data_IF_589696597670
#
_entry.id   IF_589696597670
#
_cell.length_a   1.000
_cell.length_b   1.000
_cell.length_c   1.000
_cell.angle_alpha   90.00
_cell.angle_beta   90.00
_cell.angle_gamma   90.00
#
_symmetry.space_group_name_H-M   'P 1'
#
loop_
_entity.id
_entity.type
_entity.pdbx_description
1 polymer ?
#
# COMPACT_ATOMS: atom_id res chain seq x y z
N UNK A 1 33.59 -9.79 -66.13
CA UNK A 1 33.40 -9.49 -64.45
C UNK A 1 33.57 -8.20 -63.95
N UNK A 2 32.51 -7.57 -63.86
CA UNK A 2 32.23 -6.19 -63.14
C UNK A 2 31.79 -6.35 -61.61
N UNK A 3 32.29 -5.36 -60.85
CA UNK A 3 31.93 -5.35 -59.94
C UNK A 3 30.56 -4.76 -59.71
N UNK A 4 29.42 -4.89 -59.10
CA UNK A 4 28.10 -4.34 -59.28
C UNK A 4 28.02 -4.12 -57.53
N UNK A 5 27.80 -2.28 -57.44
CA UNK A 5 27.36 -1.62 -56.87
C UNK A 5 26.24 -2.18 -55.51
N UNK A 6 27.21 -2.58 -54.11
CA UNK A 6 25.73 -2.21 -53.00
C UNK A 6 25.91 -0.64 -52.59
N UNK A 7 25.26 0.39 -52.88
CA UNK A 7 24.64 1.61 -52.43
C UNK A 7 24.60 1.52 -50.87
N UNK A 8 25.27 2.14 -49.68
CA UNK A 8 25.26 1.92 -49.05
C UNK A 8 24.08 3.74 -48.71
N UNK A 9 23.03 2.92 -48.56
CA UNK A 9 21.94 4.08 -48.17
C UNK A 9 22.17 5.11 -46.92
N UNK A 10 22.93 6.19 -46.97
CA UNK A 10 23.67 6.73 -45.80
C UNK A 10 22.13 7.51 -45.27
N UNK A 11 21.58 6.43 -44.20
CA UNK A 11 20.57 7.22 -43.65
C UNK A 11 21.03 8.51 -42.40
N UNK A 12 20.83 9.57 -42.69
CA UNK A 12 21.66 10.16 -41.80
C UNK A 12 20.55 10.76 -40.67
N UNK A 13 20.72 9.57 -39.70
CA UNK A 13 19.45 9.82 -38.66
C UNK A 13 20.26 11.08 -37.90
N UNK A 14 19.89 12.20 -37.47
CA UNK A 14 20.49 13.02 -36.71
C UNK A 14 21.11 12.49 -35.12
N UNK A 15 22.68 12.57 -34.93
CA UNK A 15 22.77 12.65 -33.91
C UNK A 15 22.35 13.13 -32.82
N UNK A 16 21.40 12.04 -31.49
CA UNK A 16 21.44 12.39 -30.93
C UNK A 16 22.55 13.71 -30.09
N UNK A 17 22.55 15.22 -30.12
CA UNK A 17 23.44 15.72 -29.19
C UNK A 17 22.60 16.12 -28.02
N UNK A 18 22.92 15.09 -26.75
CA UNK A 18 22.68 16.00 -25.66
C UNK A 18 23.39 17.27 -25.45
N UNK A 19 22.84 18.15 -25.75
CA UNK A 19 23.04 19.78 -25.47
C UNK A 19 23.11 19.70 -24.24
N UNK A 20 24.65 19.86 -23.55
CA UNK A 20 24.71 20.11 -22.51
C UNK A 20 23.98 21.58 -21.98
N UNK A 21 22.76 21.58 -21.64
CA UNK A 21 22.06 22.94 -21.63
C UNK A 21 22.60 23.12 -20.26
N UNK A 22 23.36 24.60 -20.21
CA UNK A 22 23.99 24.94 -19.63
C UNK A 22 22.50 25.86 -18.51
N UNK A 23 21.31 25.83 -18.66
CA UNK A 23 20.39 25.50 -18.02
C UNK A 23 20.19 24.88 -16.82
N UNK A 24 20.71 23.67 -17.16
CA UNK A 24 20.87 22.68 -15.98
C UNK A 24 21.70 22.75 -14.58
N UNK A 25 22.66 23.95 -14.69
CA UNK A 25 23.41 24.49 -13.92
C UNK A 25 22.94 25.82 -13.19
N UNK A 26 22.32 26.29 -13.66
CA UNK A 26 21.91 27.80 -13.68
C UNK A 26 19.90 28.04 -13.23
N UNK A 27 19.69 27.48 -12.75
CA UNK A 27 17.98 27.18 -12.70
C UNK A 27 17.85 26.48 -11.14
N UNK A 28 18.29 27.53 -10.16
CA UNK A 28 17.35 27.56 -9.05
C UNK A 28 15.91 27.83 -9.54
N UNK A 29 15.28 26.98 -9.86
CA UNK A 29 14.05 26.76 -10.29
C UNK A 29 12.65 26.74 -8.64
N UNK A 30 12.65 27.41 -8.83
CA UNK A 30 10.89 27.21 -8.21
C UNK A 30 10.50 25.93 -8.54
N UNK A 31 9.80 24.74 -8.28
CA UNK A 31 9.78 24.10 -8.99
C UNK A 31 8.14 24.22 -9.34
N UNK A 32 7.35 24.33 -10.06
CA UNK A 32 5.93 24.42 -10.09
C UNK A 32 4.79 23.70 -8.97
N UNK A 33 5.14 22.15 -8.98
CA UNK A 33 5.04 21.56 -7.88
C UNK A 33 5.06 22.36 -6.68
N UNK A 34 6.08 23.06 -6.44
CA UNK A 34 6.14 23.48 -4.86
C UNK A 34 5.18 24.98 -4.89
N UNK A 35 4.24 25.24 -5.72
CA UNK A 35 2.99 25.97 -6.01
C UNK A 35 2.04 26.33 -4.63
N UNK A 36 1.66 25.25 -4.60
CA UNK A 36 0.63 24.68 -3.17
C UNK A 36 0.94 24.97 -2.30
N UNK A 37 2.65 24.50 -2.01
CA UNK A 37 3.34 24.80 -0.95
C UNK A 37 3.70 26.00 -0.79
N UNK A 38 3.99 27.26 -2.01
CA UNK A 38 4.29 28.26 -1.75
C UNK A 38 2.86 29.48 -1.35
N UNK A 39 1.86 28.54 -1.65
CA UNK A 39 0.59 29.37 -1.11
C UNK A 39 0.83 29.95 0.47
N UNK A 40 1.34 28.77 1.14
CA UNK A 40 2.32 28.52 2.65
C UNK A 40 3.45 29.84 2.80
N UNK A 41 4.81 29.26 2.01
CA UNK A 41 5.78 29.54 1.84
C UNK A 41 5.55 31.30 2.01
N UNK A 42 4.97 32.37 1.49
CA UNK A 42 5.05 33.29 1.29
C UNK A 42 4.79 34.14 2.90
N UNK A 43 4.29 33.18 3.77
CA UNK A 43 4.57 33.44 5.38
C UNK A 43 5.58 32.92 6.29
N UNK A 44 6.35 31.68 5.64
CA UNK A 44 7.30 30.58 6.67
C UNK A 44 8.61 30.87 6.33
N UNK A 45 9.18 31.51 5.12
CA UNK A 45 10.42 32.37 4.46
C UNK A 45 10.51 33.21 4.46
N UNK A 46 10.11 34.24 5.02
CA UNK A 46 10.05 35.81 4.91
C UNK A 46 11.77 35.85 5.90
N UNK A 47 12.77 36.50 5.48
CA UNK A 47 13.83 36.25 6.00
C UNK A 47 13.45 37.34 7.19
N UNK A 48 13.62 37.09 8.43
CA UNK A 48 14.13 37.77 9.57
C UNK A 48 12.96 38.92 10.11
N UNK A 49 11.61 38.48 10.12
CA UNK A 49 10.67 39.64 10.68
C UNK A 49 11.31 40.03 12.05
N UNK A 50 11.31 41.22 11.99
CA UNK A 50 11.82 41.76 13.06
C UNK A 50 11.85 41.20 14.56
N UNK A 51 12.74 40.76 14.81
CA UNK A 51 13.22 40.19 16.44
C UNK A 51 12.39 40.55 17.69
N UNK A 52 12.17 42.04 16.94
CA UNK A 52 11.64 42.98 18.15
C UNK A 52 10.59 43.21 18.07
N UNK A 53 9.79 42.76 17.13
CA UNK A 53 8.14 42.58 16.34
C UNK A 53 7.88 41.46 17.42
N UNK A 54 8.77 40.23 16.82
CA UNK A 54 7.90 38.83 17.47
C UNK A 54 8.13 38.80 18.58
N UNK A 55 8.83 39.62 19.54
CA UNK A 55 9.31 39.68 20.88
C UNK A 55 8.25 40.27 21.52
N UNK A 56 7.95 41.33 21.04
CA UNK A 56 7.21 41.99 21.84
C UNK A 56 5.34 41.51 21.86
N UNK A 57 4.88 40.57 20.35
CA UNK A 57 3.90 39.67 20.46
C UNK A 57 3.66 38.77 21.19
N UNK A 58 4.75 37.90 21.34
CA UNK A 58 5.10 36.92 22.20
C UNK A 58 5.37 37.44 24.03
N UNK A 59 5.81 38.23 23.96
CA UNK A 59 5.58 38.65 25.26
C UNK A 59 4.12 39.13 25.88
N UNK A 60 3.53 40.30 25.24
CA UNK A 60 1.97 40.52 24.78
C UNK A 60 1.26 39.21 24.98
N UNK A 61 1.69 37.94 24.35
CA UNK A 61 0.17 36.92 24.46
C UNK A 61 0.40 36.38 25.81
N UNK A 62 1.95 35.71 25.55
CA UNK A 62 2.27 35.03 27.12
C UNK A 62 2.32 35.90 28.40
N UNK A 63 2.66 37.05 28.42
CA UNK A 63 2.38 38.24 29.96
C UNK A 63 1.05 37.64 31.05
N UNK A 64 0.35 37.10 30.50
CA UNK A 64 -1.19 36.65 30.88
C UNK A 64 -1.12 34.95 31.77
N UNK A 65 -0.34 34.82 31.23
CA UNK A 65 0.24 33.23 31.15
C UNK A 65 0.85 32.20 32.29
N UNK A 66 1.60 33.47 33.35
CA UNK A 66 2.07 32.83 34.57
C UNK A 66 3.49 33.19 34.50
N UNK A 67 4.30 33.16 35.87
CA UNK A 67 5.57 33.58 36.27
C UNK A 67 6.51 33.41 35.29
N UNK A 68 6.95 32.00 34.21
CA UNK A 68 7.77 31.70 33.52
C UNK A 68 7.69 32.17 31.76
N UNK A 69 6.57 32.88 31.99
CA UNK A 69 6.65 33.84 30.77
C UNK A 69 7.49 34.41 30.00
N UNK A 70 8.36 34.73 30.99
CA UNK A 70 9.49 35.55 30.25
C UNK A 70 10.66 34.65 29.73
N UNK A 71 10.94 33.33 30.41
CA UNK A 71 11.93 32.47 29.80
C UNK A 71 11.42 31.66 28.83
N UNK A 72 10.48 31.77 28.47
CA UNK A 72 9.68 30.63 26.98
C UNK A 72 9.37 31.67 26.64
N UNK A 73 9.64 32.81 26.44
CA UNK A 73 10.03 34.26 25.34
C UNK A 73 11.29 33.95 24.91
N UNK A 74 12.37 33.65 25.50
CA UNK A 74 13.53 33.71 25.64
C UNK A 74 13.77 32.61 24.94
N UNK A 75 13.47 31.57 24.88
CA UNK A 75 13.46 30.37 24.55
C UNK A 75 13.35 29.94 23.15
N UNK A 76 11.51 30.25 23.10
CA UNK A 76 11.08 30.86 21.75
C UNK A 76 12.01 31.62 20.50
N UNK A 77 12.45 32.75 21.15
CA UNK A 77 13.64 33.39 20.50
C UNK A 77 14.59 32.76 19.97
N UNK A 78 15.52 31.99 20.41
CA UNK A 78 16.63 31.37 20.35
C UNK A 78 16.21 30.11 19.67
N UNK A 79 15.21 29.59 19.97
CA UNK A 79 14.84 28.33 18.38
C UNK A 79 14.00 28.79 17.23
N UNK A 80 14.37 30.52 16.90
CA UNK A 80 13.59 31.00 15.54
C UNK A 80 12.05 30.69 15.91
N UNK A 81 11.10 30.66 17.20
CA UNK A 81 9.89 29.99 17.25
C UNK A 81 9.13 31.42 16.81
N UNK A 82 8.30 31.48 16.05
CA UNK A 82 7.40 32.66 16.12
C UNK A 82 6.17 32.59 16.41
N UNK A 83 5.70 33.95 16.97
CA UNK A 83 3.74 33.51 17.39
C UNK A 83 3.05 32.85 16.34
N UNK A 84 3.12 32.54 15.18
CA UNK A 84 2.56 31.89 13.97
C UNK A 84 2.77 30.23 14.52
N UNK A 85 3.60 30.20 14.89
CA UNK A 85 4.15 28.27 15.55
C UNK A 85 3.31 28.24 16.56
N UNK A 86 3.02 28.81 17.45
CA UNK A 86 2.41 28.54 18.71
C UNK A 86 1.39 27.16 19.06
N UNK A 87 0.64 26.94 17.89
CA UNK A 87 -0.34 26.22 17.74
C UNK A 87 -0.13 24.67 17.23
N UNK A 88 1.96 24.86 17.15
CA UNK A 88 2.43 23.45 16.65
C UNK A 88 3.11 23.12 17.84
N UNK A 89 3.37 23.64 18.77
CA UNK A 89 4.09 23.07 20.19
C UNK A 89 3.32 21.91 20.79
N UNK A 90 3.92 20.91 21.10
CA UNK A 90 3.12 19.86 22.48
C UNK A 90 3.53 20.03 23.57
N UNK A 91 2.84 19.07 24.70
CA UNK A 91 3.30 19.21 25.92
C UNK A 91 4.64 18.84 26.17
N UNK A 92 5.44 18.32 25.33
CA UNK A 92 6.50 18.25 25.67
C UNK A 92 7.73 19.67 25.37
N UNK A 93 7.14 20.27 24.46
CA UNK A 93 7.77 21.33 24.25
C UNK A 93 7.67 22.32 25.28
N UNK A 94 6.36 22.99 25.96
CA UNK A 94 6.11 23.43 26.97
C UNK A 94 6.63 22.72 27.81
N UNK A 95 6.65 21.53 28.36
CA UNK A 95 7.93 21.34 29.05
C UNK A 95 9.26 21.77 29.10
N UNK A 96 10.05 21.56 28.36
CA UNK A 96 11.21 22.14 28.03
C UNK A 96 11.08 23.64 28.29
N UNK A 97 10.33 24.42 27.75
CA UNK A 97 10.11 25.55 28.04
C UNK A 97 10.15 26.13 29.60
N UNK A 98 9.88 24.88 30.41
CA UNK A 98 9.42 25.19 31.98
C UNK A 98 7.99 25.60 33.08
N UNK A 99 7.49 24.75 31.78
CA UNK A 99 5.84 24.75 32.23
C UNK A 99 5.32 23.75 32.58
N UNK A 100 5.65 23.11 33.99
CA UNK A 100 5.93 21.47 34.40
C UNK A 100 4.51 21.22 34.95
N UNK A 101 3.57 22.00 35.03
CA UNK A 101 1.97 21.74 35.24
C UNK A 101 1.65 21.66 34.10
N UNK A 102 0.55 20.14 34.22
CA UNK A 102 -0.03 19.57 32.88
C UNK A 102 -1.37 20.34 32.85
N UNK A 103 -2.02 21.00 33.52
CA UNK A 103 -3.18 21.96 33.70
C UNK A 103 -2.64 23.26 33.20
N UNK A 104 -1.34 23.59 33.03
CA UNK A 104 -1.20 24.85 32.43
C UNK A 104 -0.77 24.52 31.11
N UNK A 105 -0.15 23.54 30.85
CA UNK A 105 -0.07 23.33 29.50
C UNK A 105 -0.87 23.38 28.86
N UNK A 106 -1.78 22.47 28.78
CA UNK A 106 -3.47 22.55 28.42
C UNK A 106 -3.78 23.67 27.65
N UNK A 107 -4.19 23.99 29.36
CA UNK A 107 -4.96 25.49 28.92
C UNK A 107 -4.06 26.75 27.64
N UNK A 108 -2.63 26.43 27.58
CA UNK A 108 -1.86 27.01 26.63
C UNK A 108 -2.18 26.68 25.23
N UNK A 109 -2.03 25.27 25.31
CA UNK A 109 -1.86 24.79 24.16
C UNK A 109 -3.61 24.49 23.20
N UNK A 110 -4.41 24.91 24.28
CA UNK A 110 -6.30 25.14 23.52
C UNK A 110 -5.99 27.00 23.37
N UNK A 111 -5.28 27.61 24.24
CA UNK A 111 -5.30 29.20 23.67
C UNK A 111 -4.50 28.88 22.44
N UNK A 112 -3.70 28.27 22.50
CA UNK A 112 -2.94 28.49 21.13
C UNK A 112 -3.34 28.27 19.86
N UNK A 113 -3.91 27.10 19.73
CA UNK A 113 -5.17 26.67 18.62
C UNK A 113 -6.24 27.63 18.70
N UNK A 114 -6.83 28.21 19.23
CA UNK A 114 -7.18 29.29 18.75
C UNK A 114 -7.06 30.71 17.96
N UNK A 115 -5.26 30.49 17.75
CA UNK A 115 -4.88 31.62 17.76
C UNK A 115 -4.97 32.09 16.34
N UNK A 116 -5.48 33.48 15.71
CA UNK A 116 -5.47 33.71 14.33
C UNK A 116 -4.18 34.24 13.59
N UNK A 117 -4.28 33.78 12.48
CA UNK A 117 -3.26 33.28 11.39
C UNK A 117 -1.64 32.87 12.19
N UNK A 118 -2.32 31.51 12.52
CA UNK A 118 -1.26 30.23 13.01
C UNK A 118 -0.87 29.87 11.72
N UNK A 119 0.18 28.93 11.83
CA UNK A 119 0.96 28.70 10.80
C UNK A 119 1.01 26.81 10.50
N UNK A 120 0.40 26.34 10.19
CA UNK A 120 0.17 24.77 9.86
C UNK A 120 0.91 24.20 9.96
N UNK A 121 0.07 23.04 11.06
CA UNK A 121 1.39 21.91 11.76
C UNK A 121 1.83 21.48 10.68
N UNK A 122 3.20 19.81 11.21
CA UNK A 122 3.55 18.84 10.40
C UNK A 122 2.58 18.34 10.35
N UNK A 123 1.54 17.95 11.23
CA UNK A 123 0.59 16.81 10.76
C UNK A 123 -0.69 17.83 9.87
N UNK A 124 -0.56 18.71 10.29
CA UNK A 124 -1.68 19.44 9.15
C UNK A 124 -1.17 19.21 7.34
N UNK A 125 -0.17 19.78 7.57
CA UNK A 125 0.62 19.55 6.22
C UNK A 125 0.01 18.09 5.33
N UNK A 126 0.82 16.93 6.33
CA UNK A 126 0.57 15.86 5.90
C UNK A 126 -1.08 15.67 5.49
N UNK A 127 -2.27 16.00 5.81
CA UNK A 127 -3.17 15.83 5.10
C UNK A 127 -3.69 16.71 3.87
N UNK A 128 -2.52 17.41 4.39
CA UNK A 128 -3.32 18.06 2.68
C UNK A 128 -3.50 17.72 1.40
N UNK A 129 -4.21 17.65 0.44
CA UNK A 129 -4.36 17.45 -0.99
C UNK A 129 -3.31 17.79 -1.40
N UNK A 130 -2.59 18.86 -1.56
CA UNK A 130 -1.33 19.08 -2.34
C UNK A 130 0.02 18.46 -2.05
N UNK A 131 0.09 17.83 -0.37
CA UNK A 131 1.09 17.21 -0.23
C UNK A 131 0.79 15.59 -0.77
N UNK A 132 -0.37 14.89 -0.92
CA UNK A 132 -0.43 14.19 -1.27
C UNK A 132 -0.33 13.68 -2.60
N UNK A 133 -0.89 14.87 -3.66
CA UNK A 133 -0.93 15.12 -5.22
C UNK A 133 1.02 15.59 -5.47
N UNK A 134 1.59 16.03 -4.67
CA UNK A 134 3.14 16.11 -4.83
C UNK A 134 3.85 14.73 -4.65
N UNK A 135 3.37 14.02 -3.44
CA UNK A 135 4.13 12.88 -3.43
C UNK A 135 3.48 11.79 -4.39
N UNK A 136 2.27 12.06 -5.12
CA UNK A 136 1.97 10.91 -6.02
C UNK A 136 3.44 11.26 -7.29
N UNK A 137 2.98 12.59 -7.69
CA UNK A 137 3.57 13.10 -8.75
C UNK A 137 5.13 12.85 -8.91
N UNK A 138 6.28 12.55 -7.65
CA UNK A 138 7.45 11.80 -7.15
C UNK A 138 7.33 10.65 -7.80
N UNK A 139 6.09 9.83 -6.76
CA UNK A 139 6.49 8.62 -7.47
C UNK A 139 5.91 8.07 -8.84
N UNK A 140 5.47 8.83 -9.48
CA UNK A 140 5.01 9.13 -11.13
C UNK A 140 6.18 9.21 -11.39
N UNK A 141 6.91 9.93 -11.00
CA UNK A 141 8.13 10.43 -12.22
C UNK A 141 9.12 9.56 -12.03
N UNK A 142 9.29 8.65 -10.79
CA UNK A 142 10.34 7.55 -10.75
C UNK A 142 9.72 6.20 -11.24
N UNK A 143 8.63 6.09 -11.18
CA UNK A 143 8.16 5.08 -12.00
C UNK A 143 7.92 5.16 -13.90
N UNK A 144 8.43 6.39 -14.25
CA UNK A 144 8.44 6.65 -15.69
C UNK A 144 9.80 6.94 -16.16
N UNK A 145 10.96 7.39 -14.89
CA UNK A 145 12.12 7.38 -15.12
C UNK A 145 12.96 5.99 -15.41
N UNK A 146 12.42 4.81 -14.35
CA UNK A 146 12.59 3.56 -14.71
C UNK A 146 11.96 2.99 -15.77
N UNK A 147 11.09 2.96 -16.05
CA UNK A 147 10.20 2.65 -17.94
C UNK A 147 11.03 3.27 -18.55
N UNK A 148 11.64 4.68 -18.91
CA UNK A 148 12.85 5.21 -19.92
C UNK A 148 14.03 4.17 -19.37
N UNK A 149 14.91 4.36 -18.57
CA UNK A 149 15.51 3.04 -18.24
C UNK A 149 15.42 1.87 -18.82
N UNK A 150 14.31 1.43 -18.26
CA UNK A 150 14.08 -0.08 -19.23
C UNK A 150 14.05 -0.20 -20.84
N UNK A 151 13.49 1.01 -20.95
CA UNK A 151 13.24 0.78 -22.50
C UNK A 151 14.69 1.28 -22.91
N UNK A 152 15.10 2.15 -21.98
CA UNK A 152 16.64 2.44 -23.00
C UNK A 152 17.25 1.19 -22.91
N UNK A 153 17.33 0.29 -21.58
CA UNK A 153 18.33 -0.63 -21.73
C UNK A 153 17.38 -2.03 -23.26
N UNK A 154 17.01 -1.82 -23.48
CA UNK A 154 15.67 -2.92 -23.85
C UNK A 154 15.81 -2.12 -25.86
N UNK A 155 16.42 -1.37 -25.75
CA UNK A 155 17.07 -0.50 -27.39
C UNK A 155 18.25 -0.71 -27.28
N UNK A 156 19.55 -0.41 -26.54
CA UNK A 156 20.62 -1.06 -26.43
C UNK A 156 20.68 -2.44 -26.40
N UNK A 157 20.16 -3.20 -26.02
CA UNK A 157 19.94 -4.66 -26.31
C UNK A 157 19.83 -5.02 -27.73
N UNK A 158 19.09 -4.28 -27.75
CA UNK A 158 18.49 -4.62 -29.49
C UNK A 158 19.59 -4.22 -30.48
N UNK A 159 20.40 -2.52 -30.27
CA UNK A 159 21.21 -2.41 -30.67
C UNK A 159 22.42 -3.05 -30.65
N UNK A 160 22.98 -3.38 -29.37
CA UNK A 160 24.28 -4.00 -29.54
C UNK A 160 24.23 -5.65 -30.44
N UNK A 161 22.84 -6.07 -30.33
CA UNK A 161 22.37 -7.15 -30.25
C UNK A 161 23.18 -8.16 -28.93
N UNK A 162 23.45 -7.72 -27.86
CA UNK A 162 23.40 -8.38 -26.51
C UNK A 162 22.62 -9.85 -26.14
N UNK A 163 22.85 -10.46 -27.20
CA UNK A 163 22.44 -12.00 -26.84
C UNK A 163 23.19 -11.89 -25.69
N UNK A 164 22.41 -13.14 -24.34
CA UNK A 164 23.45 -13.52 -23.47
C UNK A 164 24.70 -14.10 -24.08
N UNK A 165 25.82 -14.21 -23.51
CA UNK A 165 27.13 -14.14 -24.90
C UNK A 165 27.39 -15.64 -24.58
N UNK A 166 26.91 -16.21 -26.26
CA UNK A 166 27.44 -17.39 -26.24
C UNK A 166 29.15 -17.57 -25.86
N UNK A 167 29.32 -18.71 -25.04
CA UNK A 167 31.05 -18.95 -24.78
C UNK A 167 31.75 -18.87 -25.54
N UNK A 168 32.47 -18.13 -25.26
CA UNK A 168 34.27 -18.01 -25.71
C UNK A 168 34.71 -18.76 -25.55
N UNK A 169 34.41 -20.30 -26.43
CA UNK A 169 35.48 -21.20 -25.98
C UNK A 169 36.98 -20.96 -26.53
N UNK A 170 37.59 -21.08 -25.63
CA UNK A 170 39.40 -21.02 -25.83
C UNK A 170 39.49 -21.92 -24.80
N UNK A 171 39.91 -23.25 -25.91
CA UNK A 171 40.48 -24.39 -25.74
C UNK A 171 39.02 -25.42 -25.39
N UNK A 172 39.00 -25.89 -23.81
CA UNK A 172 37.96 -26.60 -23.29
C UNK A 172 37.62 -25.69 -22.48
N UNK A 173 37.36 -24.45 -22.52
CA UNK A 173 36.65 -23.29 -21.20
C UNK A 173 36.15 -22.65 -21.68
N UNK A 174 34.99 -22.70 -21.38
CA UNK A 174 34.24 -21.49 -21.80
C UNK A 174 34.45 -20.21 -20.66
N UNK A 175 34.54 -19.05 -21.13
CA UNK A 175 34.70 -17.65 -20.54
C UNK A 175 33.65 -16.54 -20.54
N UNK A 176 33.01 -16.20 -19.80
CA UNK A 176 31.93 -15.00 -19.91
C UNK A 176 32.43 -13.72 -19.50
N UNK A 177 32.44 -12.82 -20.41
CA UNK A 177 32.85 -11.42 -19.89
C UNK A 177 32.73 -10.98 -18.24
N UNK A 178 33.79 -10.90 -17.43
CA UNK A 178 33.53 -10.84 -15.75
C UNK A 178 32.95 -9.96 -15.97
N UNK A 179 32.83 -8.58 -16.30
CA UNK A 179 32.15 -7.61 -16.22
C UNK A 179 30.46 -7.36 -16.37
N UNK A 180 30.09 -8.28 -17.03
CA UNK A 180 28.72 -8.91 -17.69
C UNK A 180 28.36 -9.68 -16.46
N UNK A 181 28.55 -10.77 -15.91
CA UNK A 181 28.93 -11.25 -14.84
C UNK A 181 28.44 -11.04 -13.83
N UNK A 182 29.67 -9.70 -13.32
CA UNK A 182 29.77 -8.92 -11.81
C UNK A 182 28.23 -8.11 -11.80
N UNK A 183 27.39 -7.49 -13.31
CA UNK A 183 26.50 -6.84 -13.31
C UNK A 183 25.53 -7.67 -13.27
N UNK A 184 25.61 -8.37 -14.04
CA UNK A 184 24.22 -9.57 -13.92
C UNK A 184 24.19 -10.05 -12.57
N UNK A 185 25.63 -10.58 -11.55
CA UNK A 185 25.11 -11.13 -10.18
C UNK A 185 24.88 -9.91 -9.11
N UNK A 186 25.15 -8.66 -9.86
CA UNK A 186 24.23 -7.47 -8.53
C UNK A 186 22.89 -7.46 -8.64
N UNK A 187 22.88 -7.38 -10.19
CA UNK A 187 21.41 -7.54 -10.35
C UNK A 187 20.44 -8.59 -9.80
N UNK A 188 21.02 -9.82 -9.88
CA UNK A 188 20.49 -11.26 -9.24
C UNK A 188 20.32 -10.78 -8.09
N UNK A 189 21.07 -10.57 -7.69
CA UNK A 189 21.47 -10.27 -5.59
C UNK A 189 20.42 -9.21 -5.18
N UNK A 190 19.96 -8.16 -5.78
CA UNK A 190 19.32 -7.25 -5.84
C UNK A 190 17.48 -7.53 -6.04
N UNK A 191 17.82 -8.47 -7.11
CA UNK A 191 16.29 -9.68 -7.28
C UNK A 191 16.03 -10.27 -6.10
N UNK A 192 16.85 -11.11 -5.78
CA UNK A 192 17.24 -12.60 -4.90
C UNK A 192 16.33 -11.30 -3.26
N UNK A 193 17.32 -10.47 -2.98
CA UNK A 193 16.58 -9.41 -2.00
C UNK A 193 15.42 -9.26 -2.20
N UNK A 194 14.44 -8.59 -2.96
CA UNK A 194 13.19 -8.53 -3.01
C UNK A 194 12.34 -9.99 -3.43
N UNK A 195 13.14 -11.15 -3.88
CA UNK A 195 12.44 -12.28 -3.83
C UNK A 195 12.10 -13.21 -2.17
N UNK A 196 12.94 -12.08 -1.88
CA UNK A 196 13.05 -13.36 -0.59
C UNK A 196 12.32 -12.29 0.60
N UNK A 197 11.95 -11.17 0.83
CA UNK A 197 11.19 -10.11 1.31
C UNK A 197 10.01 -10.66 0.91
N UNK A 198 9.18 -11.36 -0.44
CA UNK A 198 8.18 -11.24 -1.04
C UNK A 198 7.90 -12.34 -0.33
N UNK A 199 9.19 -13.58 -0.77
CA UNK A 199 8.55 -14.60 0.04
C UNK A 199 8.37 -15.14 1.69
N UNK A 200 8.66 -14.23 2.22
CA UNK A 200 8.34 -13.95 3.86
C UNK A 200 7.35 -13.92 4.18
N UNK A 201 6.42 -12.50 3.47
CA UNK A 201 5.05 -12.67 3.52
C UNK A 201 4.07 -13.76 2.70
N UNK A 202 4.65 -14.13 1.43
CA UNK A 202 3.54 -15.19 1.94
C UNK A 202 3.98 -16.33 2.54
N UNK A 203 4.91 -16.46 3.17
CA UNK A 203 5.52 -17.49 3.88
C UNK A 203 4.65 -17.70 5.74
N UNK A 204 4.48 -15.69 6.20
CA UNK A 204 3.42 -15.53 7.33
C UNK A 204 2.14 -15.85 6.72
N UNK A 205 1.07 -16.30 6.11
CA UNK A 205 -0.31 -16.45 5.66
C UNK A 205 -0.25 -17.84 5.38
N UNK A 206 0.86 -18.34 4.90
CA UNK A 206 0.87 -19.94 4.57
C UNK A 206 0.88 -20.57 5.97
N UNK A 207 1.96 -20.06 6.69
CA UNK A 207 2.18 -20.42 8.04
C UNK A 207 0.88 -20.75 9.06
N UNK A 208 -0.24 -19.12 8.84
CA UNK A 208 -1.30 -18.95 9.80
C UNK A 208 -2.01 -20.07 8.84
N UNK A 209 -2.58 -20.16 7.78
CA UNK A 209 -3.46 -21.39 7.57
C UNK A 209 -3.04 -22.66 7.96
N UNK A 210 -1.57 -23.17 7.93
CA UNK A 210 -1.82 -24.23 8.61
C UNK A 210 -1.38 -24.69 9.77
N UNK A 211 -1.50 -23.12 10.63
CA UNK A 211 -1.63 -23.47 12.06
C UNK A 211 -3.31 -23.43 12.46
N UNK A 212 -3.97 -22.57 11.57
CA UNK A 212 -5.56 -22.74 11.61
C UNK A 212 -6.14 -24.18 11.43
N UNK A 213 -5.28 -24.94 10.63
CA UNK A 213 -5.39 -26.44 10.62
C UNK A 213 -5.67 -27.46 9.16
N UNK A 214 -5.41 -25.93 8.24
CA UNK A 214 -5.12 -25.91 6.63
C UNK A 214 -4.34 -27.39 6.32
N UNK A 215 -4.90 -28.27 5.47
CA UNK A 215 -3.63 -29.42 4.88
C UNK A 215 -2.59 -28.08 4.20
N UNK A 216 -1.32 -29.07 4.62
CA UNK A 216 -0.20 -28.22 3.41
C UNK A 216 -0.03 -28.49 1.77
N UNK A 217 -1.49 -29.39 2.06
CA UNK A 217 -1.43 -29.53 0.03
C UNK A 217 -2.33 -27.67 -0.60
N UNK A 218 -2.38 -27.40 0.55
CA UNK A 218 -2.65 -25.77 0.04
C UNK A 218 -1.91 -24.97 0.66
N UNK A 219 -1.63 -23.47 -0.14
CA UNK A 219 -0.68 -22.10 0.44
C UNK A 219 -1.18 -21.28 -0.41
N UNK A 220 -1.25 -20.23 0.61
CA UNK A 220 -1.54 -18.70 -0.20
C UNK A 220 -0.14 -18.37 -0.67
N UNK A 221 -0.39 -17.75 -1.90
CA UNK A 221 0.54 -17.28 -3.46
C UNK A 221 0.38 -16.13 -4.04
N UNK A 222 1.51 -15.39 -4.15
CA UNK A 222 0.96 -13.88 -4.44
C UNK A 222 0.55 -14.16 -5.87
N UNK A 223 -0.23 -13.09 -6.89
CA UNK A 223 -0.66 -12.64 -7.70
C UNK A 223 -0.23 -11.65 -8.45
N UNK A 224 1.26 -11.72 -8.66
CA UNK A 224 2.28 -10.58 -9.14
C UNK A 224 1.79 -9.75 -10.56
N UNK A 225 0.51 -10.49 -11.21
CA UNK A 225 0.15 -9.55 -12.42
C UNK A 225 -1.41 -10.09 -12.29
N UNK A 226 -2.16 -9.32 -12.94
CA UNK A 226 -4.33 -9.71 -13.65
C UNK A 226 -3.71 -10.31 -14.69
N UNK A 227 -3.17 -9.99 -15.70
CA UNK A 227 -2.77 -10.30 -17.18
C UNK A 227 -2.65 -11.61 -17.16
N UNK A 228 -3.47 -12.58 -18.43
CA UNK A 228 -3.74 -13.81 -18.65
C UNK A 228 -2.66 -14.67 -18.51
N UNK A 229 -1.51 -14.15 -19.50
CA UNK A 229 -0.11 -14.90 -19.07
C UNK A 229 0.55 -14.88 -17.38
N UNK A 230 -0.01 -14.10 -16.86
CA UNK A 230 1.07 -13.91 -15.74
C UNK A 230 -0.32 -14.98 -14.48
N UNK A 231 -1.57 -14.96 -15.25
CA UNK A 231 -2.09 -15.57 -14.26
C UNK A 231 -1.80 -17.18 -14.30
N UNK A 232 -0.78 -17.53 -15.86
CA UNK A 232 -1.36 -18.95 -15.76
C UNK A 232 1.00 -19.80 -14.75
N UNK A 233 1.08 -18.74 -14.01
CA UNK A 233 1.98 -18.90 -12.84
C UNK A 233 1.56 -19.32 -11.57
N UNK A 234 0.55 -18.86 -11.05
CA UNK A 234 -0.44 -19.29 -10.47
C UNK A 234 -0.52 -20.99 -10.48
N UNK A 235 -0.04 -21.34 -9.27
CA UNK A 235 0.14 -23.04 -9.04
C UNK A 235 -1.64 -23.13 -9.31
N UNK A 236 -1.80 -24.68 -9.88
CA UNK A 236 -3.32 -24.71 -9.97
C UNK A 236 -3.11 -26.76 -9.52
N UNK A 237 -4.88 -26.58 -8.88
CA UNK A 237 -6.18 -25.60 -8.85
C UNK A 237 -6.05 -24.36 -8.15
N UNK A 238 -6.74 -23.59 -8.46
CA UNK A 238 -6.71 -21.96 -7.91
C UNK A 238 -8.33 -22.37 -6.66
N UNK A 239 -7.95 -21.97 -5.36
CA UNK A 239 -9.64 -22.12 -4.56
C UNK A 239 -10.04 -21.11 -4.60
N UNK A 240 -9.18 -19.30 -3.94
CA UNK A 240 -9.76 -18.28 -3.99
C UNK A 240 -8.68 -17.57 -4.33
N UNK A 241 -9.57 -16.06 -4.41
CA UNK A 241 -8.50 -15.09 -4.38
C UNK A 241 -8.68 -14.30 -3.73
N UNK A 242 -7.71 -13.78 -2.56
CA UNK A 242 -7.58 -12.78 -1.45
C UNK A 242 -6.93 -11.32 -2.52
N UNK A 243 -8.02 -10.46 -2.29
CA UNK A 243 -7.76 -8.73 -2.64
C UNK A 243 -7.27 -7.83 -1.39
N UNK A 244 -6.32 -7.36 -1.43
CA UNK A 244 -6.29 -6.01 -0.41
C UNK A 244 -6.62 -4.87 -1.03
N UNK A 245 -7.42 -4.00 -0.77
CA UNK A 245 -7.73 -2.67 -1.50
C UNK A 245 -7.58 -1.64 -0.30
N UNK A 246 -7.21 0.11 -0.79
CA UNK A 246 -7.76 0.73 0.03
C UNK A 246 -8.98 1.04 0.14
N UNK A 247 -9.46 1.51 1.08
CA UNK A 247 -11.20 1.63 1.43
C UNK A 247 -10.94 3.40 1.04
N UNK A 248 -10.69 3.78 -0.23
CA UNK A 248 -10.63 5.25 -0.69
C UNK A 248 -12.22 5.56 -0.44
N UNK A 249 -12.08 7.58 -0.22
CA UNK A 249 -13.86 7.66 -0.48
C UNK A 249 -14.40 7.41 -1.73
N UNK A 250 -13.68 7.38 -2.74
CA UNK A 250 -14.26 6.31 -4.58
C UNK A 250 -14.81 5.28 -3.89
N UNK A 251 -14.13 4.43 -2.94
CA UNK A 251 -15.01 3.20 -3.04
C UNK A 251 -15.86 3.01 -1.98
N UNK A 252 -15.39 3.79 -0.73
CA UNK A 252 -17.07 3.59 0.35
C UNK A 252 -18.24 4.12 -0.10
N UNK A 253 -18.11 5.27 -1.09
CA UNK A 253 -19.67 5.83 -2.22
C UNK A 253 -19.64 4.52 -2.74
N UNK A 254 -19.21 3.89 -3.65
CA UNK A 254 -19.70 2.93 -4.76
C UNK A 254 -20.05 1.51 -3.82
N UNK A 255 -19.94 1.52 -2.60
CA UNK A 255 -20.36 0.22 -1.56
C UNK A 255 -21.56 0.30 -1.54
N UNK A 256 -21.49 2.20 -0.92
CA UNK A 256 -23.11 2.70 -0.54
C UNK A 256 -24.23 2.82 -1.45
N UNK A 257 -23.64 2.87 -2.83
CA UNK A 257 -24.73 2.85 -3.92
C UNK A 257 -24.72 1.11 -4.04
N UNK A 258 -23.63 0.64 -4.40
CA UNK A 258 -24.35 -1.04 -4.65
C UNK A 258 -25.14 -1.58 -3.39
N UNK A 259 -24.78 -1.31 -2.24
CA UNK A 259 -26.08 -1.61 -1.18
C UNK A 259 -27.24 -0.92 -1.41
N UNK A 260 -27.34 0.23 -1.67
CA UNK A 260 -28.74 0.83 -2.10
C UNK A 260 -29.71 0.09 -3.28
N UNK A 261 -28.53 0.11 -4.22
CA UNK A 261 -29.05 -0.48 -5.55
C UNK A 261 -29.56 -2.02 -4.97
N UNK A 262 -29.26 -2.94 -4.37
CA UNK A 262 -29.17 -4.52 -3.70
C UNK A 262 -30.28 -4.65 -2.37
N UNK A 263 -30.20 -3.58 -1.58
CA UNK A 263 -31.13 -4.00 -0.24
C UNK A 263 -32.43 -4.45 -0.64
N UNK A 264 -33.16 -3.93 -1.53
CA UNK A 264 -34.45 -4.71 -2.34
C UNK A 264 -34.63 -5.47 -2.92
N UNK A 265 -33.20 -5.98 -3.52
CA UNK A 265 -33.36 -8.08 -3.97
C UNK A 265 -33.50 -8.55 -3.31
N UNK A 266 -33.90 -10.27 -3.56
CA UNK A 266 -33.80 -11.14 -2.65
C UNK A 266 -32.71 -11.81 -2.98
N UNK A 267 -31.54 -11.98 -1.96
CA UNK A 267 -30.60 -12.56 -1.95
C UNK A 267 -30.56 -13.74 -2.00
N UNK A 268 -31.03 -14.75 -3.33
CA UNK A 268 -30.94 -16.14 -3.72
C UNK A 268 -29.41 -16.61 -3.37
N UNK A 269 -29.03 -16.96 -2.06
CA UNK A 269 -27.95 -17.35 -2.14
C UNK A 269 -28.11 -18.55 -2.06
N UNK A 270 -27.20 -19.99 -2.34
CA UNK A 270 -26.65 -21.55 -2.16
C UNK A 270 -26.76 -21.71 -0.88
N UNK A 271 -27.77 -22.34 0.21
CA UNK A 271 -27.28 -22.30 1.59
C UNK A 271 -25.95 -23.09 1.62
N UNK A 272 -25.37 -23.80 0.88
CA UNK A 272 -23.56 -24.02 1.43
C UNK A 272 -22.90 -22.89 1.34
N UNK A 273 -23.43 -21.69 0.71
CA UNK A 273 -22.32 -20.19 0.23
C UNK A 273 -22.50 -20.30 1.99
N UNK A 274 -21.13 -20.37 2.30
CA UNK A 274 -20.88 -19.58 3.99
C UNK A 274 -20.27 -18.13 3.59
N UNK A 275 -21.22 -17.20 4.22
CA UNK A 275 -21.10 -15.65 4.39
C UNK A 275 -20.83 -15.51 6.02
N UNK A 276 -20.32 -14.51 6.44
CA UNK A 276 -20.03 -13.73 7.51
C UNK A 276 -20.18 -12.52 7.23
N UNK A 277 -20.36 -11.59 8.28
CA UNK A 277 -20.15 -10.10 8.89
C UNK A 277 -18.93 -9.78 9.56
N UNK A 278 -17.75 -9.43 9.27
CA UNK A 278 -16.91 -8.44 10.28
C UNK A 278 -17.70 -7.48 11.16
N UNK A 279 -17.23 -8.10 12.31
CA UNK A 279 -17.39 -7.02 13.42
C UNK A 279 -16.80 -6.05 14.60
N UNK A 280 -15.06 -7.06 14.12
CA UNK A 280 -14.16 -6.53 14.25
C UNK A 280 -13.40 -5.84 14.07
N UNK A 281 -12.64 -5.22 14.38
CA UNK A 281 -11.91 -3.79 13.81
C UNK A 281 -10.45 -4.90 13.20
N UNK A 282 -9.89 -4.38 12.43
CA UNK A 282 -8.93 -5.18 11.97
C UNK A 282 -8.85 -6.75 11.66
N UNK A 283 -9.67 -7.36 11.87
CA UNK A 283 -9.93 -8.89 11.35
C UNK A 283 -10.32 -9.33 9.99
N UNK A 284 -10.32 -8.57 8.76
CA UNK A 284 -10.38 -8.47 7.80
C UNK A 284 -9.88 -9.41 7.10
N UNK A 285 -8.69 -9.76 7.20
CA UNK A 285 -7.59 -10.69 6.65
C UNK A 285 -8.12 -11.91 7.12
N UNK A 286 -8.26 -12.34 8.65
CA UNK A 286 -9.34 -13.47 9.17
C UNK A 286 -10.25 -14.10 8.32
N UNK A 287 -11.23 -13.06 8.53
CA UNK A 287 -12.81 -13.24 7.59
C UNK A 287 -12.82 -13.59 6.37
N UNK A 288 -11.49 -12.80 5.44
CA UNK A 288 -11.39 -13.22 4.01
C UNK A 288 -10.66 -14.78 4.08
N UNK A 289 -10.15 -15.25 5.03
CA UNK A 289 -9.60 -16.67 5.13
C UNK A 289 -10.52 -17.82 5.25
N UNK A 290 -11.31 -17.35 6.37
CA UNK A 290 -12.31 -17.68 6.63
C UNK A 290 -13.25 -18.06 5.25
N UNK A 291 -13.61 -17.09 5.13
CA UNK A 291 -14.20 -17.15 3.46
C UNK A 291 -13.67 -17.91 2.45
N UNK A 292 -13.09 -18.17 1.88
CA UNK A 292 -12.09 -18.71 1.49
C UNK A 292 -11.68 -20.29 1.71
N UNK A 293 -12.17 -20.47 2.64
CA UNK A 293 -11.50 -21.79 3.09
C UNK A 293 -13.05 -22.40 3.50
N UNK A 294 -13.94 -21.83 4.27
CA UNK A 294 -15.40 -22.10 4.25
C UNK A 294 -15.74 -22.79 3.08
N UNK A 295 -15.66 -21.78 2.24
CA UNK A 295 -16.72 -22.28 0.82
C UNK A 295 -15.72 -23.19 -0.14
N UNK A 296 -14.60 -23.62 0.21
CA UNK A 296 -13.67 -24.65 -0.61
C UNK A 296 -13.69 -25.95 -0.13
N UNK A 297 -15.33 -26.97 0.54
CA UNK A 297 -15.10 -27.95 0.72
C UNK A 297 -14.09 -29.50 1.00
N UNK A 298 -13.67 -28.70 -0.43
CA UNK A 298 -12.02 -30.34 -0.48
C UNK A 298 -11.07 -29.91 0.33
N UNK A 299 -10.92 -28.57 0.43
CA UNK A 299 -10.06 -28.44 1.65
C UNK A 299 -10.32 -29.23 2.43
N UNK A 300 -9.27 -30.20 3.09
CA UNK A 300 -9.03 -30.58 4.50
C UNK A 300 -8.72 -29.98 6.06
N UNK A 301 -9.29 -29.91 6.34
CA UNK A 301 -9.09 -29.31 8.18
C UNK A 301 -8.76 -30.71 9.05
N UNK A 302 -7.56 -29.90 9.59
CA UNK A 302 -7.36 -31.00 10.68
C UNK A 302 -8.10 -30.57 11.92
N UNK A 303 -8.03 -31.14 12.95
CA UNK A 303 -8.85 -30.54 14.21
C UNK A 303 -7.88 -29.44 14.76
N UNK A 304 -8.79 -28.41 14.90
CA UNK A 304 -8.12 -26.77 15.37
C UNK A 304 -9.46 -25.95 15.88
N UNK A 305 -9.25 -24.42 16.21
CA UNK A 305 -9.64 -23.42 15.96
C UNK A 305 -10.67 -23.49 14.67
N UNK A 306 -9.94 -23.16 14.30
CA UNK A 306 -11.07 -22.68 12.48
C UNK A 306 -12.00 -23.95 12.41
N UNK A 307 -12.20 -25.25 12.57
CA UNK A 307 -12.88 -26.33 11.98
C UNK A 307 -13.99 -25.98 13.15
N UNK A 308 -13.50 -25.79 14.55
CA UNK A 308 -14.45 -25.84 15.21
C UNK A 308 -15.42 -24.85 15.11
N UNK A 309 -14.71 -23.63 15.11
CA UNK A 309 -15.36 -22.88 14.61
C UNK A 309 -16.45 -22.55 13.04
N UNK A 310 -15.98 -22.93 12.35
CA UNK A 310 -16.82 -23.47 11.29
C UNK A 310 -18.12 -24.72 11.35
N UNK A 311 -18.02 -25.63 12.19
CA UNK A 311 -18.83 -26.72 13.07
C UNK A 311 -20.20 -25.64 13.59
N UNK A 312 -19.15 -25.29 14.54
CA UNK A 312 -20.43 -23.89 15.42
C UNK A 312 -21.02 -23.55 14.62
N UNK A 313 -20.50 -22.39 13.92
CA UNK A 313 -20.94 -21.42 12.58
C UNK A 313 -22.13 -21.62 11.70
N UNK A 314 -22.07 -23.02 11.50
CA UNK A 314 -22.77 -23.34 10.25
C UNK A 314 -23.91 -23.47 9.69
N UNK A 315 -24.87 -23.49 11.10
CA UNK A 315 -26.21 -23.22 11.04
C UNK A 315 -26.70 -21.44 11.59
N UNK A 316 -26.00 -20.51 11.42
CA UNK A 316 -25.75 -19.34 12.46
C UNK A 316 -26.00 -18.54 11.16
N UNK A 317 -26.73 -17.19 11.38
CA UNK A 317 -26.84 -16.14 10.35
C UNK A 317 -25.91 -15.31 10.16
N UNK A 318 -25.27 -14.37 9.19
CA UNK A 318 -24.13 -13.95 8.49
C UNK A 318 -23.15 -13.01 9.77
N UNK A 319 -24.68 -12.15 10.36
CA UNK A 319 -24.38 -11.56 11.73
C UNK A 319 -24.04 -12.43 12.89
N UNK A 320 -24.54 -13.24 13.12
CA UNK A 320 -24.42 -14.49 14.39
C UNK A 320 -23.36 -15.11 14.26
N UNK A 321 -22.77 -15.31 13.11
CA UNK A 321 -20.86 -15.70 12.79
C UNK A 321 -20.04 -14.97 13.03
N UNK A 322 -20.47 -13.54 12.58
CA UNK A 322 -19.69 -12.84 13.03
C UNK A 322 -19.21 -11.80 14.56
N UNK A 323 -20.83 -12.22 15.10
CA UNK A 323 -20.82 -11.95 16.58
C UNK A 323 -20.00 -13.48 17.49
N UNK A 324 -19.96 -14.37 16.95
CA UNK A 324 -19.26 -15.94 17.41
C UNK A 324 -17.87 -16.08 17.47
N UNK A 325 -17.06 -15.07 15.99
CA UNK A 325 -15.83 -14.92 15.91
C UNK A 325 -15.43 -13.83 16.94
N UNK A 326 -16.22 -12.90 17.36
CA UNK A 326 -15.56 -12.60 18.44
C UNK A 326 -15.55 -12.94 19.47
N UNK A 327 -16.46 -13.80 19.49
CA UNK A 327 -16.04 -14.38 21.18
C UNK A 327 -15.51 -15.85 21.03
N UNK A 328 -14.75 -16.02 20.37
CA UNK A 328 -13.98 -17.28 19.98
C UNK A 328 -12.49 -16.70 20.50
N UNK A 329 -11.79 -16.93 21.47
CA UNK A 329 -10.50 -16.75 22.32
C UNK A 329 -9.15 -17.33 21.43
N UNK A 330 -9.67 -18.43 20.85
CA UNK A 330 -8.74 -19.37 20.29
C UNK A 330 -8.30 -19.00 18.49
N UNK A 331 -9.51 -18.46 18.15
CA UNK A 331 -9.19 -17.95 17.13
C UNK A 331 -8.47 -16.25 17.10
N UNK A 332 -8.77 -15.37 17.81
CA UNK A 332 -8.57 -14.25 18.44
C UNK A 332 -6.80 -14.61 18.59
N UNK A 333 -6.22 -15.53 19.41
CA UNK A 333 -5.13 -15.35 19.74
C UNK A 333 -4.60 -16.27 18.62
N UNK A 334 -4.60 -16.67 18.07
CA UNK A 334 -4.09 -17.02 16.74
C UNK A 334 -3.87 -15.91 15.76
N UNK A 335 -4.65 -14.97 15.90
CA UNK A 335 -4.61 -13.84 14.64
C UNK A 335 -3.57 -13.18 15.38
N UNK A 336 -3.81 -12.80 16.76
CA UNK A 336 -2.75 -11.85 17.64
C UNK A 336 -1.42 -12.07 17.80
N UNK A 337 -1.21 -13.65 17.59
CA UNK A 337 0.12 -13.87 17.47
C UNK A 337 0.56 -13.93 15.75
N UNK A 338 0.03 -14.09 14.81
CA UNK A 338 0.28 -13.56 13.80
C UNK A 338 0.71 -12.45 13.41
N UNK A 339 0.02 -11.52 13.92
CA UNK A 339 -0.11 -9.87 13.94
C UNK A 339 1.37 -9.33 14.40
N UNK A 340 1.79 -10.05 15.41
CA UNK A 340 3.14 -9.98 15.73
C UNK A 340 4.21 -10.54 15.02
N UNK A 341 3.78 -11.39 14.43
CA UNK A 341 5.32 -12.35 13.37
C UNK A 341 5.54 -11.61 12.05
N UNK A 342 4.32 -10.38 11.81
CA UNK A 342 5.02 -9.78 10.39
C UNK A 342 6.37 -8.68 10.66
N UNK A 343 6.64 -8.21 9.42
CA UNK A 343 7.94 -7.26 9.80
C UNK A 343 7.54 -6.19 9.52
N UNK A 344 6.09 -5.69 9.33
CA UNK A 344 5.76 -4.13 9.60
C UNK A 344 5.19 -4.27 11.43
N UNK A 345 5.94 -3.21 12.12
CA UNK A 345 5.48 -3.04 13.53
C UNK A 345 4.00 -2.31 13.02
N UNK A 346 3.14 -3.79 13.67
CA UNK A 346 1.61 -3.28 13.52
C UNK A 346 1.53 -2.31 14.93
N UNK A 347 1.07 -1.02 14.49
CA UNK A 347 0.90 0.16 15.18
C UNK A 347 -1.03 -0.04 15.27
N UNK A 348 -1.42 -0.16 16.71
CA UNK A 348 -2.80 -0.22 17.15
C UNK A 348 -3.55 1.02 17.30
N UNK A 349 -3.05 2.03 16.78
CA UNK A 349 -3.49 3.72 17.17
C UNK A 349 -3.20 3.90 15.42
N UNK A 350 -2.44 3.67 14.37
CA UNK A 350 -2.39 4.01 13.07
C UNK A 350 -3.96 3.78 12.17
N UNK A 351 -4.37 4.93 11.42
CA UNK A 351 -5.42 4.34 10.92
C UNK A 351 -5.48 3.52 9.75
N UNK A 352 -5.69 2.44 9.73
CA UNK A 352 -5.83 0.99 8.92
C UNK A 352 -7.08 1.16 8.00
N UNK A 353 -6.25 2.01 6.76
CA UNK A 353 -7.00 2.10 5.00
C UNK A 353 -7.18 1.15 4.23
N UNK A 354 -6.90 0.20 4.43
CA UNK A 354 -6.96 -1.07 3.66
C UNK A 354 -7.92 -2.31 4.33
N UNK A 355 -8.31 -3.13 3.68
CA UNK A 355 -9.28 -4.14 3.31
C UNK A 355 -9.20 -4.91 2.52
N UNK A 356 -9.21 -6.26 3.13
CA UNK A 356 -9.15 -7.96 2.63
C UNK A 356 -10.45 -7.86 2.55
N UNK A 357 -10.79 -8.74 0.84
CA UNK A 357 -11.77 -9.31 0.64
C UNK A 357 -11.62 -10.92 -0.04
N UNK A 358 -12.73 -12.15 -0.09
CA UNK A 358 -12.53 -12.93 -0.47
C UNK A 358 -13.39 -13.09 -1.90
N UNK A 359 -12.86 -13.78 -3.20
CA UNK A 359 -13.43 -13.88 -4.26
C UNK A 359 -13.14 -15.51 -4.58
N UNK A 360 -14.65 -16.21 -4.34
CA UNK A 360 -14.96 -17.62 -4.45
C UNK A 360 -15.99 -18.17 -5.38
N UNK A 361 -15.59 -19.28 -6.13
CA UNK A 361 -16.40 -20.11 -7.01
C UNK A 361 -17.57 -20.88 -5.98
N UNK A 362 -18.62 -21.09 -6.32
CA UNK A 362 -19.75 -21.54 -5.41
C UNK A 362 -20.38 -21.57 -6.69
N UNK A 363 -20.70 -22.82 -6.46
CA UNK A 363 -21.84 -23.48 -8.03
C UNK A 363 -21.73 -23.25 -9.10
N UNK A 364 -20.86 -22.67 -9.79
CA UNK A 364 -20.80 -22.28 -11.04
C UNK A 364 -20.58 -20.38 -11.01
N UNK A 365 -21.02 -19.74 -9.66
CA UNK A 365 -20.93 -18.67 -9.71
C UNK A 365 -19.81 -17.69 -8.57
N UNK A 366 -19.16 -16.26 -9.52
CA UNK A 366 -18.01 -15.69 -8.99
C UNK A 366 -19.04 -15.31 -7.50
N UNK A 367 -18.57 -14.98 -6.42
CA UNK A 367 -18.83 -14.31 -5.63
C UNK A 367 -18.14 -13.64 -4.96
N UNK A 368 -18.34 -12.34 -4.23
CA UNK A 368 -17.62 -11.29 -3.26
C UNK A 368 -18.15 -11.66 -1.84
N UNK A 369 -16.75 -11.52 -1.39
CA UNK A 369 -17.28 -12.29 0.34
C UNK A 369 -16.48 -10.50 0.58
N UNK A 370 -16.91 -9.84 1.16
CA UNK A 370 -16.65 -8.42 2.09
C UNK A 370 -17.40 -8.45 3.12
N UNK A 371 -17.10 -9.05 4.49
CA UNK A 371 -17.71 -9.13 5.72
C UNK A 371 -18.14 -7.71 6.48
N UNK A 372 -17.40 -6.71 5.36
CA UNK A 372 -18.26 -4.89 5.75
C UNK A 372 -19.48 -5.03 5.09
N UNK A 373 -20.15 -5.99 4.09
CA UNK A 373 -21.13 -5.74 3.17
C UNK A 373 -22.19 -6.05 4.31
N UNK A 374 -23.48 -5.98 3.82
CA UNK A 374 -24.34 -6.71 4.25
C UNK A 374 -25.09 -8.09 3.67
N UNK A 375 -24.39 -8.19 2.52
CA UNK A 375 -24.67 -9.56 1.90
C UNK A 375 -23.64 -10.01 0.69
N UNK A 376 -23.34 -11.12 0.82
CA UNK A 376 -21.92 -11.72 -0.56
C UNK A 376 -23.05 -10.73 -2.07
N UNK A 377 -21.73 -10.47 -2.85
CA UNK A 377 -21.88 -9.60 -4.01
C UNK A 377 -21.76 -11.06 -5.15
N UNK A 378 -22.55 -10.76 -5.96
CA UNK A 378 -22.52 -11.54 -7.07
C UNK A 378 -21.94 -11.14 -8.46
N UNK A 379 -20.83 -11.93 -9.16
CA UNK A 379 -20.37 -11.20 -10.63
C UNK A 379 -20.19 -12.36 -11.41
N UNK A 380 -21.08 -12.74 -11.66
CA UNK A 380 -21.70 -13.60 -12.87
C UNK A 380 -21.29 -14.94 -12.58
N UNK A 381 -21.53 -15.84 -13.95
CA UNK A 381 -21.16 -17.32 -13.65
C UNK A 381 -19.56 -16.96 -14.16
N UNK A 382 -19.30 -18.77 -13.51
CA UNK A 382 -17.81 -18.85 -13.72
C UNK A 382 -17.52 -20.82 -13.42
N UNK A 383 -16.18 -20.92 -13.78
CA UNK A 383 -16.32 -22.80 -14.02
C UNK A 383 -14.61 -22.86 -12.84
N UNK A 384 -14.42 -24.26 -12.54
CA UNK A 384 -12.77 -24.19 -11.84
C UNK A 384 -12.03 -23.71 -12.77
N UNK A 385 -12.03 -23.74 -14.10
CA UNK A 385 -11.00 -23.43 -15.18
C UNK A 385 -10.92 -21.66 -15.24
N UNK A 386 -11.77 -21.40 -15.19
CA UNK A 386 -12.12 -20.21 -15.91
C UNK A 386 -12.20 -19.01 -14.23
N UNK A 387 -12.10 -19.48 -13.06
CA UNK A 387 -12.27 -18.80 -12.10
C UNK A 387 -11.14 -17.77 -11.94
N UNK A 388 -10.34 -18.23 -12.06
CA UNK A 388 -9.07 -17.28 -12.00
C UNK A 388 -9.04 -15.50 -12.82
N UNK A 389 -9.51 -15.98 -14.16
CA UNK A 389 -9.57 -15.00 -15.04
C UNK A 389 -10.92 -14.28 -14.86
N UNK A 390 -11.82 -14.78 -14.27
CA UNK A 390 -12.99 -13.99 -14.39
C UNK A 390 -12.83 -13.40 -12.55
N UNK A 391 -12.18 -14.12 -11.39
CA UNK A 391 -11.64 -13.25 -10.25
C UNK A 391 -10.70 -12.10 -10.75
N UNK A 392 -9.88 -12.44 -11.33
CA UNK A 392 -9.26 -11.11 -11.76
C UNK A 392 -10.18 -10.08 -12.79
N UNK A 393 -10.84 -10.41 -13.62
CA UNK A 393 -11.49 -9.18 -14.06
C UNK A 393 -11.88 -8.06 -12.87
N UNK A 394 -12.73 -8.97 -11.77
CA UNK A 394 -13.50 -8.27 -10.41
C UNK A 394 -12.36 -7.45 -9.50
N UNK A 395 -10.85 -8.05 -9.57
CA UNK A 395 -9.88 -7.34 -9.34
C UNK A 395 -9.75 -5.90 -10.23
N UNK A 396 -9.54 -5.92 -11.37
CA UNK A 396 -9.10 -4.85 -12.26
C UNK A 396 -10.68 -3.79 -12.09
N UNK A 397 -12.01 -4.51 -11.57
CA UNK A 397 -12.74 -3.54 -12.01
C UNK A 397 -12.63 -2.63 -10.53
N UNK A 398 -11.76 -3.08 -9.59
CA UNK A 398 -11.80 -2.52 -8.48
C UNK A 398 -10.78 -1.43 -8.14
N UNK A 399 -9.62 -1.90 -9.16
CA UNK A 399 -8.73 -0.91 -9.13
C UNK A 399 -8.86 0.10 -10.43
N UNK A 400 -9.47 0.07 -11.44
CA UNK A 400 -10.53 0.75 -11.95
C UNK A 400 -11.48 2.04 -11.58
N UNK A 401 -11.67 1.56 -10.55
CA UNK A 401 -12.73 2.81 -9.72
C UNK A 401 -11.98 4.03 -9.01
N UNK A 402 -10.49 3.22 -8.82
CA UNK A 402 -9.61 4.36 -8.45
C UNK A 402 -8.13 4.21 -9.14
N UNK A 403 -8.22 4.95 -10.10
CA UNK A 403 -6.85 4.38 -11.25
C UNK A 403 -5.52 5.14 -10.50
N UNK A 404 -5.33 6.16 -9.63
CA UNK A 404 -4.48 7.01 -9.28
C UNK A 404 -4.06 5.87 -7.96
N UNK A 405 -4.84 4.73 -7.53
CA UNK A 405 -4.31 3.99 -6.88
C UNK A 405 -3.08 2.88 -6.93
N UNK A 406 -2.30 2.60 -6.09
CA UNK A 406 -1.33 1.74 -6.39
C UNK A 406 -1.28 0.51 -4.97
N UNK A 407 -2.06 0.98 -3.73
CA UNK A 407 -1.99 0.10 -3.00
C UNK A 407 -2.76 -1.52 -2.81
N UNK A 408 -2.64 -2.69 -3.95
CA UNK A 408 -3.15 -3.79 -4.24
C UNK A 408 -2.18 -4.97 -4.04
N UNK A 409 -2.99 -5.46 -3.11
CA UNK A 409 -2.17 -6.59 -3.10
C UNK A 409 -3.43 -7.88 -3.30
N UNK A 410 -2.80 -9.01 -4.39
CA UNK A 410 -3.48 -10.33 -4.63
C UNK A 410 -3.19 -11.61 -4.00
N UNK A 411 -3.65 -12.03 -4.04
CA UNK A 411 -3.08 -13.63 -3.22
C UNK A 411 -4.27 -14.61 -3.68
N UNK A 412 -3.39 -15.93 -4.18
CA UNK A 412 -4.21 -17.00 -4.24
C UNK A 412 -4.06 -18.26 -3.09
N UNK A 413 -5.16 -18.64 -2.64
CA UNK A 413 -4.98 -20.22 -2.63
C UNK A 413 -4.96 -20.91 -3.37
N UNK A 414 -3.76 -21.42 -3.53
CA UNK A 414 -3.73 -22.33 -4.18
C UNK A 414 -3.01 -23.79 -3.58
N UNK A 415 -2.54 -24.60 -4.82
CA UNK A 415 -2.18 -25.62 -4.63
C UNK A 415 -0.97 -25.45 -4.20
N UNK A 416 -0.25 -26.22 -2.86
CA UNK A 416 1.38 -26.09 -2.69
C UNK A 416 2.41 -26.70 -3.46
N UNK A 417 2.97 -25.99 -4.24
CA UNK A 417 4.55 -26.52 -4.81
C UNK A 417 5.20 -27.00 -3.80
N UNK A 418 5.55 -28.29 -3.24
CA UNK A 418 6.62 -28.52 -2.48
C UNK A 418 7.43 -28.95 -3.43
#
# INVERSE_FOLDING_TARGET
MQAQNNLLVSIKVPAVQFETNKDFQNKGLRYEGDSGFLRYRHKWLQPKGDSQANREILNTLLSTQGDNSADCVEKLISENISYRDLASLTHQDLELMGFVRPKQREELLAFFAQLPNQDPSLEQIYYLKEASNYNRQIINNASNHLDSMRSALAAANYKLQIMPPEDVIVGEKSFASRFVLEALNELYGVTEDIEEEISEMEEVLTKYIHKLGVSNEWALTDVVGLEPEMLEWIPKPVKSIILLFPCSETYEKHRAEEHERLSGEAQDNPKELFYMRQLTHNACGTVALIHSIANNKDITLKDGALKKFLETAKDLSPEERGKSLENDAAMTEDHQALAQEGQTAANPDEKVYHHFIALVNVNGTLYELDGRKSFPIKHGETTDESFVQDAARVCKEFMARDPEELRFTVMALAANQN
#
